data_IF_482906523854
#
_entry.id   IF_482906523854
#
_cell.length_a   1.000
_cell.length_b   1.000
_cell.length_c   1.000
_cell.angle_alpha   90.00
_cell.angle_beta   90.00
_cell.angle_gamma   90.00
#
_symmetry.space_group_name_H-M   'P 1'
#
loop_
_entity.id
_entity.type
_entity.pdbx_description
1 polymer ?
#
# COMPACT_ATOMS: atom_id res chain seq x y z
N UNK A 1 20.94 -3.54 -8.54
CA UNK A 1 20.58 -2.12 -7.40
C UNK A 1 21.58 -2.11 -7.03
N UNK A 2 21.85 -0.75 -6.89
CA UNK A 2 23.41 -0.11 -6.54
C UNK A 2 23.43 -0.12 -4.61
N UNK A 3 24.55 -1.32 -4.63
CA UNK A 3 24.90 -1.90 -3.07
C UNK A 3 25.05 -0.92 -2.12
N UNK A 4 25.39 0.12 -3.00
CA UNK A 4 25.93 1.35 -2.01
C UNK A 4 25.32 2.69 -1.73
N UNK A 5 24.00 2.63 -2.35
CA UNK A 5 23.07 4.07 -3.05
C UNK A 5 23.03 4.72 -1.61
N UNK A 6 22.68 4.26 -0.56
CA UNK A 6 22.57 5.23 0.47
C UNK A 6 23.92 5.89 0.93
N UNK A 7 25.03 5.31 0.66
CA UNK A 7 26.74 5.77 1.41
C UNK A 7 27.02 7.10 0.16
N UNK A 8 26.85 6.50 -1.28
CA UNK A 8 26.36 7.58 -2.43
C UNK A 8 25.58 9.25 -2.27
N UNK A 9 24.67 8.81 -1.56
CA UNK A 9 23.53 9.77 -1.69
C UNK A 9 24.05 10.80 -0.53
N UNK A 10 24.33 10.09 0.78
CA UNK A 10 24.70 10.79 2.10
C UNK A 10 25.77 11.80 1.46
N UNK A 11 26.54 11.38 0.59
CA UNK A 11 27.90 12.38 0.25
C UNK A 11 27.11 13.51 -1.11
N UNK A 12 26.60 13.03 -1.86
CA UNK A 12 25.61 14.04 -2.95
C UNK A 12 24.57 15.17 -2.40
N UNK A 13 24.28 15.25 -0.42
CA UNK A 13 23.86 15.74 -0.17
C UNK A 13 24.33 17.62 -0.39
N UNK A 14 25.72 17.47 -0.58
CA UNK A 14 26.36 18.68 -0.35
C UNK A 14 26.70 19.05 -1.37
N UNK A 15 26.62 18.27 -2.52
CA UNK A 15 26.87 18.61 -4.14
C UNK A 15 25.18 18.81 -5.05
N UNK A 16 25.20 17.75 -5.31
CA UNK A 16 23.61 17.79 -6.03
C UNK A 16 22.79 16.16 -5.57
N UNK A 17 21.75 16.48 -5.11
CA UNK A 17 20.96 15.31 -4.59
C UNK A 17 19.83 14.77 -5.59
N UNK A 18 19.91 15.71 -6.83
CA UNK A 18 18.74 15.16 -7.60
C UNK A 18 19.85 14.58 -8.59
N UNK A 19 21.20 14.39 -8.95
CA UNK A 19 21.78 13.52 -9.58
C UNK A 19 22.10 11.96 -9.35
N UNK A 20 22.13 12.20 -7.63
CA UNK A 20 22.03 10.88 -7.31
C UNK A 20 20.57 10.04 -7.65
N UNK A 21 19.77 10.94 -7.28
CA UNK A 21 18.08 10.65 -7.34
C UNK A 21 18.13 10.14 -9.14
N UNK A 22 18.99 10.81 -10.15
CA UNK A 22 18.36 10.05 -11.43
C UNK A 22 19.48 8.71 -11.93
N UNK A 23 20.67 8.85 -11.11
CA UNK A 23 21.57 7.88 -11.49
C UNK A 23 20.10 6.43 -10.57
N UNK A 24 19.74 6.42 -9.63
CA UNK A 24 19.08 5.63 -8.81
C UNK A 24 17.75 5.00 -10.18
N UNK A 25 17.22 6.52 -10.53
CA UNK A 25 16.15 5.91 -11.67
C UNK A 25 16.90 5.44 -13.08
N UNK A 26 17.90 5.44 -13.33
CA UNK A 26 18.80 5.06 -14.64
C UNK A 26 19.15 4.04 -14.36
N UNK A 27 19.60 3.10 -13.20
CA UNK A 27 19.88 2.00 -13.19
C UNK A 27 19.23 0.77 -13.55
N UNK A 28 19.72 0.26 -14.83
CA UNK A 28 18.78 -1.20 -14.92
C UNK A 28 19.23 -1.97 -13.75
N UNK A 29 17.32 -2.75 -13.70
CA UNK A 29 17.45 -3.92 -12.81
C UNK A 29 17.77 -4.94 -13.44
N UNK A 30 17.55 -6.32 -12.51
CA UNK A 30 18.17 -7.74 -13.29
C UNK A 30 17.39 -8.14 -14.37
N UNK A 31 16.08 -7.53 -14.25
CA UNK A 31 15.53 -7.72 -15.96
C UNK A 31 15.90 -6.89 -16.92
N UNK A 32 17.15 -6.52 -17.12
CA UNK A 32 17.43 -5.63 -17.99
C UNK A 32 16.89 -3.93 -18.27
N UNK A 33 15.71 -3.76 -18.00
CA UNK A 33 15.10 -2.77 -18.28
C UNK A 33 15.09 -1.60 -16.50
N UNK A 34 15.55 -0.31 -16.42
CA UNK A 34 15.52 0.74 -15.98
C UNK A 34 14.37 0.98 -15.69
N UNK A 35 13.86 1.30 -13.92
CA UNK A 35 12.39 1.76 -13.79
C UNK A 35 11.53 2.74 -15.22
N UNK A 36 11.95 3.87 -16.00
CA UNK A 36 11.60 4.96 -16.73
C UNK A 36 10.93 4.11 -17.60
N UNK A 37 11.97 3.00 -18.04
CA UNK A 37 11.64 1.97 -19.26
C UNK A 37 10.52 1.64 -19.11
N UNK A 38 10.06 0.35 -17.84
CA UNK A 38 8.97 0.01 -17.31
C UNK A 38 7.94 0.94 -17.02
N UNK A 39 7.98 1.93 -16.78
CA UNK A 39 6.98 3.13 -16.56
C UNK A 39 6.29 3.83 -18.10
N UNK A 40 7.24 4.49 -18.19
CA UNK A 40 7.13 4.98 -19.50
C UNK A 40 7.83 4.92 -21.12
N UNK A 41 8.63 3.75 -20.96
CA UNK A 41 8.61 3.06 -22.69
C UNK A 41 10.10 3.76 -23.15
N UNK A 42 10.77 4.83 -21.97
CA UNK A 42 11.48 5.67 -22.83
C UNK A 42 13.23 5.85 -21.57
N UNK A 43 13.98 5.83 -21.97
CA UNK A 43 15.39 5.86 -21.38
C UNK A 43 15.20 7.58 -20.69
N UNK A 44 15.56 8.18 -19.48
CA UNK A 44 15.57 9.26 -19.44
C UNK A 44 17.20 10.17 -19.48
N UNK A 45 17.32 11.20 -20.07
CA UNK A 45 18.43 11.54 -20.38
C UNK A 45 19.12 12.23 -19.59
N UNK A 46 20.55 11.41 -19.34
CA UNK A 46 21.67 11.72 -18.22
C UNK A 46 22.91 12.26 -18.58
N UNK A 47 24.16 12.66 -17.97
CA UNK A 47 25.01 13.71 -17.75
C UNK A 47 25.72 12.32 -19.05
N UNK A 48 25.35 11.44 -19.09
CA UNK A 48 26.19 10.69 -20.35
C UNK A 48 25.85 11.00 -21.93
N UNK A 49 26.57 10.69 -22.98
CA UNK A 49 26.54 11.03 -23.91
C UNK A 49 24.79 10.22 -24.50
N UNK A 50 24.27 10.70 -24.65
CA UNK A 50 22.88 9.53 -25.00
C UNK A 50 22.60 10.04 -26.70
N UNK A 51 22.04 8.54 -27.43
CA UNK A 51 21.52 8.48 -28.76
C UNK A 51 19.86 9.20 -28.74
N UNK A 52 19.52 10.09 -29.20
CA UNK A 52 18.21 10.64 -30.05
C UNK A 52 17.08 9.72 -29.87
N UNK A 53 17.16 8.51 -30.80
CA UNK A 53 16.76 7.42 -30.82
C UNK A 53 16.38 6.63 -29.35
N UNK A 54 17.26 6.42 -28.16
CA UNK A 54 16.82 5.84 -26.80
C UNK A 54 15.83 7.05 -26.12
N UNK A 55 15.73 8.29 -26.34
CA UNK A 55 14.87 8.91 -25.56
C UNK A 55 13.78 8.52 -26.16
N UNK A 56 13.32 8.05 -27.68
CA UNK A 56 11.87 7.82 -28.16
C UNK A 56 11.31 6.46 -27.53
N UNK A 57 9.92 7.11 -26.76
CA UNK A 57 9.42 5.39 -26.17
C UNK A 57 9.16 3.94 -27.08
N UNK A 58 9.33 3.55 -26.52
CA UNK A 58 9.57 1.98 -26.83
C UNK A 58 8.80 1.21 -25.80
N UNK A 59 7.54 0.90 -25.76
CA UNK A 59 6.71 -0.27 -25.29
C UNK A 59 7.69 -1.28 -25.19
N UNK A 60 8.27 -1.50 -24.30
CA UNK A 60 8.77 -3.40 -24.29
C UNK A 60 8.03 -4.54 -23.87
N UNK A 61 8.21 -5.85 -24.49
CA UNK A 61 7.51 -6.88 -24.44
C UNK A 61 7.05 -7.44 -23.14
N UNK A 62 5.53 -7.49 -22.84
CA UNK A 62 5.26 -7.67 -21.31
C UNK A 62 5.70 -8.94 -20.84
N UNK A 63 5.74 -10.01 -21.74
CA UNK A 63 5.72 -11.57 -21.46
C UNK A 63 6.86 -11.13 -21.12
N UNK A 64 8.10 -10.98 -21.86
CA UNK A 64 9.93 -11.44 -21.94
C UNK A 64 10.10 -10.54 -20.34
N UNK A 65 9.13 -9.39 -20.09
CA UNK A 65 9.34 -8.96 -18.72
C UNK A 65 9.17 -10.16 -17.54
N UNK A 66 7.70 -10.16 -17.75
CA UNK A 66 6.88 -11.21 -16.87
C UNK A 66 8.38 -12.55 -16.63
N UNK A 67 8.73 -13.21 -17.53
CA UNK A 67 9.55 -14.35 -17.84
C UNK A 67 10.54 -14.16 -17.16
N UNK A 68 11.80 -13.22 -17.24
CA UNK A 68 12.65 -12.86 -16.37
C UNK A 68 12.22 -12.49 -14.78
N UNK A 69 11.23 -11.60 -14.78
CA UNK A 69 10.84 -11.39 -13.10
C UNK A 69 10.39 -12.45 -12.24
N UNK A 70 9.35 -13.49 -13.22
CA UNK A 70 9.31 -14.67 -12.22
C UNK A 70 10.51 -15.89 -12.16
N UNK A 71 11.41 -16.14 -13.35
CA UNK A 71 12.91 -16.62 -13.01
C UNK A 71 13.53 -15.61 -12.27
N UNK A 72 13.41 -14.42 -11.84
CA UNK A 72 14.75 -13.59 -10.86
C UNK A 72 13.88 -13.94 -9.20
N UNK A 73 12.72 -13.66 -9.11
CA UNK A 73 12.26 -14.00 -8.24
C UNK A 73 12.07 -15.73 -7.56
N UNK A 74 11.66 -16.30 -8.33
CA UNK A 74 12.22 -17.72 -7.86
C UNK A 74 13.74 -17.97 -7.23
N UNK A 75 14.06 -17.29 -8.33
CA UNK A 75 15.77 -17.27 -7.72
C UNK A 75 16.43 -16.75 -6.04
N UNK A 76 15.83 -15.38 -6.55
CA UNK A 76 15.99 -14.73 -4.97
C UNK A 76 15.48 -15.35 -3.67
N UNK A 77 14.07 -16.46 -4.06
CA UNK A 77 13.65 -17.02 -3.46
C UNK A 77 14.70 -17.95 -2.66
N UNK A 78 14.75 -18.86 -3.32
CA UNK A 78 15.54 -19.91 -3.57
C UNK A 78 16.97 -19.29 -2.44
N UNK A 79 17.42 -18.37 -3.31
CA UNK A 79 19.11 -17.60 -2.52
C UNK A 79 18.57 -17.20 -0.95
N UNK A 80 17.36 -17.07 -1.12
CA UNK A 80 17.25 -16.74 0.80
C UNK A 80 16.99 -17.08 1.66
N UNK A 81 15.91 -18.60 0.75
CA UNK A 81 15.97 -19.92 1.88
C UNK A 81 17.26 -20.58 2.35
N UNK A 82 17.83 -20.79 1.00
CA UNK A 82 18.91 -21.43 1.45
C UNK A 82 20.41 -20.59 1.84
N UNK A 83 20.03 -19.89 2.09
CA UNK A 83 20.80 -18.23 3.42
C UNK A 83 20.46 -18.43 4.31
N UNK A 84 19.30 -18.25 4.86
CA UNK A 84 18.52 -18.36 6.32
C UNK A 84 17.72 -19.74 6.83
N UNK A 85 17.81 -20.45 6.16
CA UNK A 85 17.50 -22.05 6.58
C UNK A 85 15.96 -21.96 6.88
N UNK A 86 15.46 -21.38 5.83
CA UNK A 86 13.80 -20.92 6.17
C UNK A 86 13.24 -22.06 6.08
N UNK A 87 12.46 -22.33 7.35
CA UNK A 87 11.16 -23.18 7.68
C UNK A 87 9.79 -22.46 7.20
N UNK A 88 8.70 -23.71 7.06
CA UNK A 88 7.68 -23.58 7.10
C UNK A 88 7.18 -23.70 8.21
N UNK A 89 6.72 -22.47 9.39
CA UNK A 89 6.17 -22.92 10.74
C UNK A 89 4.81 -23.48 10.93
N UNK A 90 4.67 -24.15 11.51
CA UNK A 90 3.50 -25.20 12.11
C UNK A 90 2.54 -23.90 11.81
N UNK A 91 0.86 -24.74 11.21
CA UNK A 91 -0.27 -23.92 11.71
C UNK A 91 -0.60 -23.92 12.92
N UNK A 92 -1.27 -22.86 13.26
CA UNK A 92 -1.98 -22.58 15.08
C UNK A 92 -3.33 -22.77 14.28
N UNK A 93 -3.79 -23.09 15.78
CA UNK A 93 -5.20 -23.68 15.80
C UNK A 93 -5.92 -22.72 16.51
N UNK A 94 -7.31 -22.65 16.39
CA UNK A 94 -7.62 -21.34 16.78
C UNK A 94 -8.26 -22.45 18.31
N UNK A 95 -7.87 -21.00 19.39
CA UNK A 95 -7.92 -21.34 21.02
C UNK A 95 -6.80 -21.70 21.54
N UNK A 96 -5.43 -21.99 20.43
CA UNK A 96 -4.25 -21.76 21.32
C UNK A 96 -3.42 -20.41 21.45
N UNK A 97 -2.87 -20.27 22.56
CA UNK A 97 -2.28 -19.56 23.34
C UNK A 97 -0.63 -18.93 22.46
N UNK A 98 -0.63 -17.86 22.07
CA UNK A 98 0.64 -17.53 21.51
C UNK A 98 1.10 -16.09 22.09
N UNK A 99 2.60 -16.09 22.04
CA UNK A 99 3.23 -15.10 22.43
C UNK A 99 3.43 -14.01 21.37
N UNK A 100 3.15 -12.97 21.30
CA UNK A 100 3.05 -11.77 20.63
C UNK A 100 4.12 -10.97 20.95
N UNK A 101 5.15 -11.25 19.73
CA UNK A 101 6.63 -10.06 19.92
C UNK A 101 6.63 -9.03 19.56
N UNK A 102 5.62 -8.41 18.87
CA UNK A 102 5.74 -6.97 19.07
C UNK A 102 5.37 -6.41 20.23
N UNK A 103 4.44 -6.54 20.90
CA UNK A 103 3.40 -6.37 22.15
C UNK A 103 4.12 -6.75 22.95
N UNK A 104 4.87 -7.69 23.25
CA UNK A 104 5.40 -8.44 24.52
C UNK A 104 4.18 -8.88 25.49
N UNK A 105 3.12 -9.51 25.02
CA UNK A 105 2.05 -10.09 25.50
C UNK A 105 1.53 -11.22 24.95
N UNK A 106 0.71 -11.79 25.74
CA UNK A 106 0.10 -13.09 25.39
C UNK A 106 -1.36 -12.75 24.92
N UNK A 107 -1.67 -13.52 23.89
CA UNK A 107 -3.31 -13.79 23.31
C UNK A 107 -3.55 -14.96 22.74
N UNK A 108 -4.75 -14.86 22.59
CA UNK A 108 -5.17 -16.02 22.11
C UNK A 108 -5.73 -16.35 20.55
N UNK A 109 -5.33 -17.16 19.87
CA UNK A 109 -5.70 -17.23 18.36
C UNK A 109 -7.30 -17.28 18.51
N UNK A 110 -7.59 -16.58 17.59
CA UNK A 110 -9.20 -16.65 17.01
C UNK A 110 -9.78 -17.26 15.35
N UNK A 111 -8.75 -17.08 14.57
CA UNK A 111 -8.82 -17.84 13.80
C UNK A 111 -7.66 -17.61 12.70
N UNK A 112 -7.53 -18.29 11.71
CA UNK A 112 -6.65 -18.29 10.55
C UNK A 112 -7.24 -17.62 9.36
N UNK A 113 -6.77 -16.26 9.30
CA UNK A 113 -7.41 -15.81 7.82
C UNK A 113 -6.94 -15.88 6.44
N UNK A 114 -8.09 -15.68 5.54
CA UNK A 114 -7.88 -16.44 4.00
C UNK A 114 -6.22 -15.73 3.66
N UNK A 115 -5.95 -15.05 3.71
CA UNK A 115 -4.66 -13.85 3.78
C UNK A 115 -3.30 -14.69 3.77
N UNK A 116 -2.29 -15.59 3.17
CA UNK A 116 -1.47 -16.88 3.83
C UNK A 116 -0.87 -15.58 5.26
N UNK A 117 -0.44 -17.05 5.87
CA UNK A 117 0.21 -16.20 7.00
C UNK A 117 -0.31 -15.53 8.07
N UNK A 118 -1.13 -15.17 7.96
CA UNK A 118 -2.14 -13.77 8.69
C UNK A 118 -2.99 -14.62 9.73
N UNK A 119 -3.07 -14.60 11.11
CA UNK A 119 -3.93 -14.81 12.09
C UNK A 119 -4.65 -13.16 12.74
N UNK A 120 -5.75 -14.00 13.64
CA UNK A 120 -6.80 -12.73 14.22
C UNK A 120 -6.30 -13.33 15.83
N UNK A 121 -5.75 -12.57 16.55
CA UNK A 121 -5.53 -12.43 18.12
C UNK A 121 -5.94 -11.81 18.60
N UNK A 122 -6.72 -12.28 19.40
CA UNK A 122 -7.62 -11.57 20.48
C UNK A 122 -6.53 -11.97 22.10
N UNK A 123 -6.94 -10.32 21.74
CA UNK A 123 -5.86 -10.09 23.31
C UNK A 123 -7.04 -8.64 24.23
N UNK A 124 -5.99 -8.56 25.67
CA UNK A 124 -7.10 -7.76 26.58
C UNK A 124 -7.38 -6.17 26.28
N UNK A 125 -6.81 -5.54 25.04
CA UNK A 125 -7.41 -4.79 24.52
C UNK A 125 -8.41 -4.61 23.35
N UNK A 126 -8.31 -5.64 22.44
CA UNK A 126 -8.68 -6.02 21.37
C UNK A 126 -8.48 -7.17 20.25
N UNK A 127 -8.99 -7.14 19.39
CA UNK A 127 -8.60 -8.08 17.90
C UNK A 127 -7.71 -7.61 17.30
N UNK A 128 -6.40 -8.20 16.94
CA UNK A 128 -5.46 -8.03 16.23
C UNK A 128 -5.05 -8.95 15.15
N UNK A 129 -4.59 -8.22 14.48
CA UNK A 129 -4.22 -9.36 12.74
C UNK A 129 -2.12 -9.38 12.81
N UNK A 130 -1.66 -10.08 13.26
CA UNK A 130 -0.40 -10.45 13.35
C UNK A 130 -0.53 -11.65 12.68
N UNK A 131 0.88 -11.55 11.96
CA UNK A 131 1.57 -12.59 11.09
C UNK A 131 2.28 -13.80 12.04
N UNK A 132 2.17 -14.89 11.54
CA UNK A 132 2.51 -16.11 12.38
C UNK A 132 3.81 -16.16 12.72
N UNK A 133 4.56 -15.48 11.95
CA UNK A 133 6.16 -15.09 12.52
C UNK A 133 6.31 -14.61 13.79
N UNK A 134 5.52 -13.81 13.90
CA UNK A 134 5.49 -13.28 15.22
C UNK A 134 4.60 -13.69 16.43
N UNK A 135 4.07 -14.92 16.40
CA UNK A 135 3.49 -15.72 16.77
C UNK A 135 3.68 -17.13 17.95
N UNK A 136 5.39 -17.16 17.91
CA UNK A 136 5.63 -18.40 18.65
C UNK A 136 4.20 -18.76 19.64
N UNK A 137 3.84 -20.43 19.40
CA UNK A 137 3.40 -20.86 20.28
C UNK A 137 3.78 -20.60 21.58
N UNK A 138 3.07 -20.82 22.42
CA UNK A 138 3.13 -20.66 23.80
C UNK A 138 2.66 -21.07 25.35
N UNK A 139 2.82 -22.04 26.21
CA UNK A 139 2.39 -22.42 27.14
C UNK A 139 2.10 -21.32 28.01
N UNK A 140 1.86 -20.69 28.04
CA UNK A 140 1.68 -19.48 29.45
C UNK A 140 0.53 -19.08 29.77
N UNK A 141 0.16 -19.11 31.09
CA UNK A 141 -1.36 -18.64 31.45
C UNK A 141 -1.68 -17.11 30.95
N UNK A 142 -2.79 -16.92 30.01
CA UNK A 142 -3.19 -15.86 30.04
C UNK A 142 -4.11 -15.26 31.17
N UNK A 143 -3.50 -14.52 32.12
CA UNK A 143 -3.94 -13.54 33.31
C UNK A 143 -5.14 -12.72 32.54
N UNK A 144 -6.39 -13.82 32.64
CA UNK A 144 -7.57 -12.95 32.70
C UNK A 144 -7.71 -12.23 34.22
N UNK A 145 -7.86 -11.15 34.55
CA UNK A 145 -8.50 -10.58 35.55
C UNK A 145 -9.86 -11.56 35.01
N UNK A 146 -9.88 -12.58 36.56
CA UNK A 146 -11.38 -12.51 36.47
C UNK A 146 -12.20 -11.74 37.41
N UNK A 147 -12.42 -10.59 37.09
CA UNK A 147 -13.17 -9.82 37.80
C UNK A 147 -14.57 -10.29 37.90
N UNK A 148 -14.76 -11.08 38.89
CA UNK A 148 -16.39 -11.47 39.16
C UNK A 148 -16.80 -10.17 39.34
N UNK A 149 -18.14 -9.91 38.71
CA UNK A 149 -18.82 -9.32 38.99
C UNK A 149 -19.73 -9.28 37.84
N UNK A 150 -20.82 -10.15 38.49
CA UNK A 150 -22.62 -10.71 38.00
C UNK A 150 -22.89 -9.24 38.16
N UNK A 151 -22.66 -8.15 37.51
CA UNK A 151 -23.64 -6.98 37.10
C UNK A 151 -25.32 -7.62 36.92
N UNK A 152 -25.92 -7.71 37.45
CA UNK A 152 -27.72 -7.95 37.60
C UNK A 152 -27.68 -6.91 36.30
N UNK A 153 -28.52 -6.78 35.43
CA UNK A 153 -29.76 -6.60 34.63
C UNK A 153 -30.29 -5.71 35.77
N UNK A 154 -30.69 -4.28 35.49
CA UNK A 154 -31.94 -3.50 36.31
C UNK A 154 -33.27 -4.40 35.11
N UNK A 155 -34.17 -4.84 36.11
CA UNK A 155 -35.29 -5.16 35.46
C UNK A 155 -35.95 -3.49 34.94
N UNK A 156 -36.57 -4.12 33.62
CA UNK A 156 -37.64 -3.42 32.92
C UNK A 156 -38.54 -4.04 33.12
N UNK A 157 -40.21 -3.76 33.62
CA UNK A 157 -41.02 -4.24 33.39
C UNK A 157 -41.59 -5.02 32.10
N UNK A 158 -41.61 -6.28 32.24
CA UNK A 158 -42.64 -6.72 30.99
C UNK A 158 -43.90 -6.82 30.80
N UNK A 159 -43.94 -5.78 29.73
CA UNK A 159 -45.82 -6.15 29.44
C UNK A 159 -45.86 -6.13 27.59
N UNK A 160 -46.82 -7.71 27.55
CA UNK A 160 -47.35 -8.00 26.41
C UNK A 160 -46.82 -8.29 25.17
N UNK A 161 -46.56 -9.42 24.97
CA UNK A 161 -46.25 -10.48 23.38
C UNK A 161 -47.78 -10.30 22.91
N UNK A 162 -48.15 -10.89 21.98
CA UNK A 162 -47.59 -11.01 20.24
C UNK A 162 -48.41 -10.91 19.33
N UNK A 163 -47.58 -10.27 17.94
CA UNK A 163 -48.58 -10.85 16.75
C UNK A 163 -47.38 -10.96 15.72
N UNK A 164 -47.50 -11.46 15.38
CA UNK A 164 -46.63 -12.09 14.02
C UNK A 164 -47.16 -11.55 12.28
N UNK A 165 -46.33 -11.96 11.77
CA UNK A 165 -45.97 -11.75 10.20
C UNK A 165 -47.30 -11.10 9.10
N UNK A 166 -46.78 -10.46 7.99
CA UNK A 166 -46.70 -10.74 7.16
C UNK A 166 -45.21 -10.26 5.62
N UNK A 167 -44.74 -11.60 5.24
CA UNK A 167 -43.78 -10.81 3.82
C UNK A 167 -44.45 -10.38 2.98
N UNK A 168 -43.80 -9.18 2.58
CA UNK A 168 -43.54 -8.86 1.33
C UNK A 168 -42.23 -8.21 0.48
N UNK A 169 -41.42 -8.88 -0.22
CA UNK A 169 -40.27 -8.36 -0.69
C UNK A 169 -41.11 -7.94 -2.17
N UNK A 170 -40.76 -6.95 -2.93
CA UNK A 170 -39.49 -7.54 -4.12
C UNK A 170 -38.53 -6.45 -4.38
N UNK A 171 -37.21 -6.80 -4.74
CA UNK A 171 -36.07 -6.14 -5.27
C UNK A 171 -35.33 -5.28 -5.62
N UNK A 172 -33.99 -5.76 -4.96
CA UNK A 172 -32.59 -5.59 -5.67
C UNK A 172 -32.45 -3.90 -6.14
N UNK A 173 -31.26 -3.59 -6.02
CA UNK A 173 -30.62 -2.24 -5.93
C UNK A 173 -29.95 -1.77 -7.19
N UNK A 174 -30.01 -0.35 -7.52
CA UNK A 174 -29.76 0.36 -8.13
C UNK A 174 -28.64 0.63 -8.01
N UNK A 175 -27.40 0.40 -8.61
CA UNK A 175 -26.12 1.21 -8.84
C UNK A 175 -26.39 2.11 -9.45
N UNK A 176 -25.30 3.37 -8.52
CA UNK A 176 -25.45 4.96 -9.62
C UNK A 176 -24.09 5.09 -9.92
N UNK A 177 -24.36 4.59 -11.52
CA UNK A 177 -23.42 5.05 -12.79
C UNK A 177 -23.45 6.77 -13.01
N UNK A 178 -22.29 7.40 -12.60
CA UNK A 178 -21.86 8.91 -12.97
C UNK A 178 -21.46 9.29 -14.27
N UNK A 179 -21.81 9.05 -15.32
CA UNK A 179 -21.14 9.65 -16.35
C UNK A 179 -21.34 11.41 -16.55
N UNK A 180 -20.39 11.78 -17.83
CA UNK A 180 -19.82 13.03 -17.72
C UNK A 180 -20.39 14.36 -18.41
N UNK A 181 -20.54 15.19 -18.66
CA UNK A 181 -21.09 16.34 -18.92
C UNK A 181 -19.78 17.22 -19.64
N UNK A 182 -20.03 18.06 -21.03
CA UNK A 182 -19.17 18.76 -21.51
C UNK A 182 -19.07 20.05 -20.91
N UNK A 183 -18.40 20.59 -21.29
CA UNK A 183 -17.60 22.00 -21.13
C UNK A 183 -18.03 22.86 -22.13
N UNK A 184 -19.08 24.56 -21.41
CA UNK A 184 -19.65 25.18 -22.49
C UNK A 184 -18.32 26.20 -22.96
N UNK A 185 -18.29 26.66 -23.84
CA UNK A 185 -17.41 27.44 -24.41
C UNK A 185 -17.90 29.14 -24.09
N UNK A 186 -17.17 29.86 -23.28
CA UNK A 186 -17.23 31.43 -23.31
C UNK A 186 -15.58 31.96 -24.10
N UNK A 187 -15.79 32.27 -24.41
CA UNK A 187 -14.75 33.64 -25.35
C UNK A 187 -15.04 34.57 -24.73
N UNK A 188 -14.70 35.10 -23.99
CA UNK A 188 -14.47 36.41 -23.34
C UNK A 188 -12.66 37.06 -24.14
N UNK A 189 -12.92 38.23 -24.64
CA UNK A 189 -11.56 38.58 -24.95
C UNK A 189 -11.40 40.02 -23.41
N UNK A 190 -9.89 39.09 -23.17
CA UNK A 190 -9.68 39.94 -21.64
C UNK A 190 -8.32 40.60 -22.08
N UNK A 191 -7.66 41.47 -21.88
CA UNK A 191 -6.84 43.21 -21.76
C UNK A 191 -5.89 42.50 -20.70
N UNK A 192 -4.40 42.95 -21.13
CA UNK A 192 -3.30 42.29 -20.12
C UNK A 192 -2.79 42.42 -18.77
N UNK A 193 -3.86 43.23 -17.72
CA UNK A 193 -3.21 44.03 -17.03
C UNK A 193 -4.05 43.50 -15.51
N UNK A 194 -4.63 42.47 -15.39
CA UNK A 194 -5.38 42.56 -13.79
C UNK A 194 -5.13 41.01 -13.55
N UNK A 195 -4.45 41.14 -12.15
CA UNK A 195 -4.15 40.42 -10.98
C UNK A 195 -5.76 39.93 -11.19
N UNK A 196 -5.90 38.73 -10.46
CA UNK A 196 -7.29 38.10 -10.07
C UNK A 196 -7.29 37.33 -9.09
N UNK A 197 -7.74 37.06 -8.27
CA UNK A 197 -7.72 36.00 -6.67
C UNK A 197 -8.97 34.81 -7.16
N UNK A 198 -7.93 33.79 -6.96
CA UNK A 198 -8.74 32.45 -6.48
C UNK A 198 -9.66 32.17 -5.60
N UNK A 199 -10.78 31.38 -5.23
CA UNK A 199 -11.78 31.10 -4.07
C UNK A 199 -10.70 30.75 -3.14
N UNK A 200 -9.35 30.59 -3.16
CA UNK A 200 -8.71 30.27 -2.11
C UNK A 200 -7.97 30.90 -1.41
N UNK A 201 -8.25 32.54 -1.92
CA UNK A 201 -7.39 33.55 -1.58
C UNK A 201 -6.09 33.63 -1.86
N UNK A 202 -5.67 33.02 -3.07
CA UNK A 202 -4.36 32.80 -3.58
C UNK A 202 -4.56 34.21 -4.95
N UNK A 203 -3.10 35.21 -4.99
CA UNK A 203 -3.49 35.94 -5.72
C UNK A 203 -2.53 35.63 -6.95
N UNK A 204 -3.37 35.04 -8.41
CA UNK A 204 -2.27 34.72 -9.67
C UNK A 204 -1.89 35.78 -10.62
N UNK A 205 -1.02 36.01 -10.75
CA UNK A 205 0.16 36.82 -11.41
C UNK A 205 0.36 36.03 -13.25
N UNK A 206 -0.02 36.39 -14.27
CA UNK A 206 0.53 36.49 -15.44
C UNK A 206 1.81 36.32 -15.63
N UNK A 207 2.36 35.16 -16.18
CA UNK A 207 4.17 35.50 -16.49
C UNK A 207 3.99 36.52 -17.90
N UNK A 208 5.45 37.36 -17.45
CA UNK A 208 5.69 37.78 -18.29
C UNK A 208 6.66 36.97 -19.67
N UNK A 209 5.67 37.67 -21.05
CA UNK A 209 6.36 37.33 -22.31
C UNK A 209 7.28 38.41 -22.30
N UNK A 210 8.09 37.69 -22.89
CA UNK A 210 9.25 39.23 -23.67
C UNK A 210 9.04 39.00 -25.22
N UNK A 211 8.78 39.95 -25.52
CA UNK A 211 8.20 40.33 -27.50
C UNK A 211 9.63 40.41 -27.64
N UNK A 212 9.97 39.09 -28.68
CA UNK A 212 11.40 39.28 -29.27
C UNK A 212 11.18 39.40 -31.41
#
# INVERSE_FOLDING_TARGET
>A
MDKNFKKHFEKSLDEDPYLMMLVLRTTYLENGYSPPELLMGRKLRTNLPMTKKSLIPKIPEAEDIRRKELKYGVNQKNYYDKHHRVKDLQELEPGQVVWITDQRSYGRIKAKQAAPRSYLVETPVGIIRPNRFHLPPSSGQLEYDQDDTTKELPDFPRDSSPVSLSDDMPGTPILYRSSPTPPSTFSALRSPEQFYGTRSGWTVRPPDRLDL
#
